data_IF_281259711843
#
_entry.id   IF_281259711843
#
_cell.length_a   1.000
_cell.length_b   1.000
_cell.length_c   1.000
_cell.angle_alpha   90.00
_cell.angle_beta   90.00
_cell.angle_gamma   90.00
#
_symmetry.space_group_name_H-M   'P 1'
#
loop_
_entity.id
_entity.type
_entity.pdbx_description
1 polymer ?
#
# COMPACT_ATOMS: atom_id res chain seq x y z
N UNK A 1 25.15 0.63 5.60
CA UNK A 1 24.83 1.03 4.38
C UNK A 1 23.56 2.52 4.79
N UNK A 2 23.22 2.94 3.83
CA UNK A 2 21.88 4.23 3.89
C UNK A 2 20.98 3.20 3.91
N UNK A 3 19.66 4.18 4.95
CA UNK A 3 18.34 3.12 5.29
C UNK A 3 17.75 3.16 3.42
N UNK A 4 17.02 1.79 3.25
CA UNK A 4 16.49 1.76 2.30
C UNK A 4 14.79 2.63 2.15
N UNK A 5 14.83 3.12 1.65
CA UNK A 5 13.41 3.88 1.23
C UNK A 5 12.40 2.97 1.48
N UNK A 6 10.78 3.05 2.19
CA UNK A 6 9.37 2.48 1.78
C UNK A 6 8.90 3.70 1.62
N UNK A 7 7.90 3.21 1.11
CA UNK A 7 6.79 4.62 0.58
C UNK A 7 5.53 3.99 0.72
N UNK A 8 4.50 4.53 1.17
CA UNK A 8 3.08 4.23 1.63
C UNK A 8 2.09 5.55 1.30
N UNK A 9 1.09 5.01 0.70
CA UNK A 9 -0.28 5.89 0.23
C UNK A 9 -1.74 4.95 0.30
N UNK A 10 -2.42 6.03 1.04
CA UNK A 10 -3.50 5.89 0.77
C UNK A 10 -4.84 7.29 0.54
N UNK A 11 -5.98 5.93 0.07
CA UNK A 11 -7.03 7.63 0.24
C UNK A 11 -6.89 7.92 -1.56
N UNK A 12 -6.54 7.52 -2.18
CA UNK A 12 -6.88 8.09 -3.75
C UNK A 12 -8.26 8.30 -4.25
N UNK A 13 -8.84 7.28 -3.71
CA UNK A 13 -10.45 7.42 -3.78
C UNK A 13 -11.07 7.64 -2.62
N UNK A 14 -11.59 8.62 -2.50
CA UNK A 14 -12.53 9.04 -1.44
C UNK A 14 -13.32 8.31 0.26
N UNK A 15 -14.12 7.70 -0.97
CA UNK A 15 -15.05 6.93 -0.71
C UNK A 15 -14.51 5.60 0.19
N UNK A 16 -12.92 5.09 -0.37
CA UNK A 16 -12.61 3.98 0.19
C UNK A 16 -11.88 4.65 1.68
N UNK A 17 -12.92 4.43 2.52
CA UNK A 17 -12.49 4.55 4.01
C UNK A 17 -11.88 3.58 4.94
N UNK A 18 -11.75 1.94 4.20
CA UNK A 18 -10.75 1.18 4.93
C UNK A 18 -9.46 1.46 4.67
N UNK A 19 -8.72 2.23 3.53
CA UNK A 19 -7.81 2.40 3.61
C UNK A 19 -7.17 3.73 4.43
N UNK A 20 -7.55 4.40 5.00
CA UNK A 20 -7.20 5.41 5.97
C UNK A 20 -6.92 4.72 7.44
N UNK A 21 -8.45 3.92 7.84
CA UNK A 21 -7.87 2.99 9.10
C UNK A 21 -6.58 2.07 9.13
N UNK A 22 -6.42 1.35 8.08
CA UNK A 22 -4.82 0.38 7.41
C UNK A 22 -4.03 1.78 7.81
N UNK A 23 -3.82 2.69 6.75
CA UNK A 23 -3.11 3.70 7.24
C UNK A 23 -3.00 4.20 8.42
N UNK A 24 -3.63 4.19 9.35
CA UNK A 24 -4.01 4.69 11.03
C UNK A 24 -2.75 3.61 11.27
N UNK A 25 -3.36 2.06 11.34
CA UNK A 25 -2.77 0.94 12.12
C UNK A 25 -0.88 1.01 11.71
N UNK A 26 -0.51 1.37 10.10
CA UNK A 26 0.74 1.80 9.95
C UNK A 26 1.11 2.94 10.83
N UNK A 27 1.00 4.16 10.75
CA UNK A 27 1.44 5.23 11.19
C UNK A 27 1.58 4.63 13.36
N UNK A 28 0.40 3.95 13.72
CA UNK A 28 0.84 3.88 15.39
C UNK A 28 1.17 3.01 15.75
N UNK A 29 1.61 2.42 14.72
CA UNK A 29 2.90 0.96 14.73
C UNK A 29 4.04 1.58 14.56
N UNK A 30 4.11 2.48 13.47
CA UNK A 30 5.43 3.05 13.16
C UNK A 30 5.88 3.78 14.49
N UNK A 31 4.99 4.58 15.02
CA UNK A 31 5.75 5.70 16.32
C UNK A 31 5.54 4.70 17.59
N UNK A 32 4.97 3.60 17.70
CA UNK A 32 5.44 3.14 19.13
C UNK A 32 6.46 2.96 19.96
N UNK A 33 6.78 2.87 20.92
CA UNK A 33 7.82 2.36 21.36
C UNK A 33 8.46 0.98 21.43
N UNK A 34 7.94 0.30 20.51
CA UNK A 34 7.90 -1.16 20.19
C UNK A 34 8.80 -1.58 19.96
N UNK A 35 10.07 -2.85 20.21
CA UNK A 35 11.05 -3.15 19.29
C UNK A 35 11.15 -3.25 17.79
N UNK A 36 9.93 -4.17 17.99
CA UNK A 36 9.83 -3.92 15.78
C UNK A 36 9.82 -2.77 15.27
N UNK A 37 8.91 -1.62 15.90
CA UNK A 37 8.54 -0.54 15.49
C UNK A 37 9.99 0.42 15.43
N UNK A 38 10.99 -0.02 16.40
CA UNK A 38 12.35 0.69 16.47
C UNK A 38 13.64 -0.22 15.54
N UNK A 39 13.18 -1.49 15.14
CA UNK A 39 13.47 -2.00 14.23
C UNK A 39 13.47 -1.21 12.91
N UNK A 40 11.81 -1.53 12.46
CA UNK A 40 11.74 -0.97 10.99
C UNK A 40 12.47 0.64 11.15
N UNK A 41 12.37 1.52 12.16
CA UNK A 41 12.81 3.12 11.90
C UNK A 41 14.37 3.12 12.20
N UNK A 42 14.91 2.13 12.77
CA UNK A 42 16.71 2.19 12.42
C UNK A 42 16.90 1.60 11.11
N UNK A 43 16.17 0.72 10.15
CA UNK A 43 16.38 0.10 8.97
C UNK A 43 16.00 0.95 7.99
N UNK A 44 15.05 1.64 8.30
CA UNK A 44 14.18 2.18 6.76
C UNK A 44 14.08 3.63 6.97
N UNK A 45 13.86 4.77 5.92
CA UNK A 45 13.24 6.07 5.82
C UNK A 45 12.07 5.52 5.35
N UNK A 46 10.87 5.81 6.17
CA UNK A 46 9.15 6.19 5.70
C UNK A 46 8.92 7.20 4.79
N UNK A 47 8.02 7.60 4.03
CA UNK A 47 7.75 7.75 3.25
C UNK A 47 6.06 7.87 3.20
N UNK A 48 5.36 8.61 3.83
CA UNK A 48 3.92 8.28 3.77
C UNK A 48 3.13 9.39 3.63
N UNK A 49 1.85 9.07 2.83
CA UNK A 49 0.97 9.89 2.18
C UNK A 49 -0.23 9.27 2.84
N UNK A 50 -1.22 9.96 4.08
CA UNK A 50 -1.94 9.37 4.51
C UNK A 50 -4.21 9.48 3.61
N UNK A 51 -3.51 10.57 2.80
CA UNK A 51 -5.12 10.85 2.06
C UNK A 51 -3.81 11.51 0.31
N UNK A 52 -4.05 10.95 -0.28
CA UNK A 52 -4.20 11.01 -1.98
C UNK A 52 -4.81 12.10 -2.57
N UNK A 53 -6.04 11.99 -2.02
CA UNK A 53 -7.32 13.05 -2.17
C UNK A 53 -8.33 13.56 -1.25
N UNK A 54 -7.39 14.73 -0.36
CA UNK A 54 -8.26 15.28 0.74
C UNK A 54 -9.82 16.12 0.06
N UNK A 55 -9.03 16.82 -1.20
CA UNK A 55 -10.44 17.30 -1.53
C UNK A 55 -11.81 16.92 -1.31
N UNK A 56 -11.64 15.31 -2.27
CA UNK A 56 -12.66 14.30 -2.30
C UNK A 56 -12.97 13.87 -1.03
N UNK A 57 -12.05 13.51 -0.22
CA UNK A 57 -12.37 13.43 1.09
C UNK A 57 -13.32 14.51 2.10
N UNK A 58 -12.98 16.13 1.97
CA UNK A 58 -13.81 16.79 2.63
C UNK A 58 -15.19 17.11 1.78
N UNK A 59 -15.34 16.97 0.40
CA UNK A 59 -16.19 17.38 -0.41
C UNK A 59 -17.31 16.49 -0.57
N UNK A 60 -16.59 14.78 0.00
CA UNK A 60 -17.45 13.82 0.41
C UNK A 60 -17.99 13.21 -0.91
N UNK A 61 -16.83 12.90 -2.04
CA UNK A 61 -17.09 12.39 -3.28
C UNK A 61 -16.86 10.76 -2.88
N UNK A 62 -17.28 10.11 -3.85
CA UNK A 62 -16.72 8.44 -3.34
C UNK A 62 -15.74 8.10 -4.39
N UNK A 63 -15.22 8.58 -5.28
CA UNK A 63 -14.14 8.22 -5.79
C UNK A 63 -13.54 9.19 -6.74
N UNK A 64 -13.61 10.37 -7.55
CA UNK A 64 -13.14 11.34 -7.75
C UNK A 64 -12.83 12.66 -7.12
N UNK A 65 -11.45 13.05 -7.86
CA UNK A 65 -10.93 14.55 -7.34
C UNK A 65 -11.99 15.96 -7.92
N UNK A 66 -12.02 17.06 -7.31
CA UNK A 66 -12.62 17.91 -7.55
C UNK A 66 -12.90 17.89 -9.19
N UNK A 67 -11.84 17.69 -9.71
CA UNK A 67 -12.09 18.18 -11.12
C UNK A 67 -12.87 17.22 -11.95
N UNK A 68 -13.53 15.58 -11.59
CA UNK A 68 -14.17 14.89 -11.65
C UNK A 68 -13.12 13.77 -12.57
N UNK A 69 -11.94 13.26 -11.88
CA UNK A 69 -10.83 12.41 -12.41
C UNK A 69 -10.66 11.85 -11.34
N UNK A 70 -10.92 10.26 -11.71
CA UNK A 70 -10.06 9.01 -10.84
C UNK A 70 -8.60 9.53 -11.08
N UNK A 71 -8.03 9.31 -9.72
CA UNK A 71 -6.89 10.41 -9.85
C UNK A 71 -5.72 8.91 -10.18
N UNK A 72 -6.26 8.05 -9.39
CA UNK A 72 -5.33 6.16 -9.75
C UNK A 72 -6.26 5.84 -11.15
N UNK A 73 -6.24 6.76 -12.25
CA UNK A 73 -6.27 6.31 -13.85
C UNK A 73 -5.18 7.62 -14.68
N UNK A 74 -4.49 8.32 -13.79
CA UNK A 74 -3.53 9.43 -14.41
C UNK A 74 -2.24 9.84 -13.43
N UNK A 75 -1.59 7.87 -13.41
CA UNK A 75 -0.33 8.63 -12.59
C UNK A 75 0.77 8.04 -13.94
N UNK A 76 0.26 7.64 -14.88
CA UNK A 76 1.00 7.50 -16.44
C UNK A 76 1.76 8.96 -16.86
N UNK A 77 1.23 10.01 -16.75
CA UNK A 77 1.05 11.54 -17.39
C UNK A 77 0.40 12.75 -16.57
N UNK A 78 0.60 12.43 -15.14
CA UNK A 78 0.00 13.27 -14.39
C UNK A 78 0.37 14.96 -15.05
N UNK A 79 -0.95 15.82 -14.87
CA UNK A 79 -1.34 17.17 -15.02
C UNK A 79 -0.87 17.97 -13.92
N UNK A 80 0.37 18.72 -13.95
CA UNK A 80 0.09 19.66 -12.55
C UNK A 80 -1.14 20.49 -12.24
N UNK A 81 -2.10 20.78 -12.96
CA UNK A 81 -3.32 21.80 -12.47
C UNK A 81 -4.25 20.69 -12.41
N UNK A 82 -4.75 19.87 -13.55
CA UNK A 82 -5.42 18.59 -13.09
C UNK A 82 -5.41 17.48 -12.13
N UNK A 83 -4.39 16.97 -11.72
CA UNK A 83 -3.91 16.46 -11.07
C UNK A 83 -3.14 16.48 -10.15
N UNK A 84 -2.99 17.26 -9.23
CA UNK A 84 -1.35 18.24 -9.00
C UNK A 84 -1.20 17.27 -7.61
N UNK A 85 -2.04 16.21 -6.88
CA UNK A 85 -1.68 15.13 -5.94
C UNK A 85 -0.17 14.46 -6.64
N UNK A 86 -1.21 13.29 -7.89
CA UNK A 86 -0.52 12.68 -8.65
C UNK A 86 1.16 13.21 -8.95
N UNK A 87 0.98 14.52 -9.30
CA UNK A 87 1.86 14.99 -9.78
C UNK A 87 3.31 15.54 -8.85
N UNK A 88 2.61 15.84 -7.42
CA UNK A 88 3.55 16.01 -6.42
C UNK A 88 4.24 14.68 -5.97
N UNK A 89 3.09 13.84 -5.81
CA UNK A 89 3.67 12.71 -5.38
C UNK A 89 5.03 11.69 -6.09
N UNK A 90 4.64 11.95 -7.60
CA UNK A 90 5.28 11.14 -8.45
C UNK A 90 6.83 12.01 -8.17
N UNK A 91 7.16 13.41 -8.37
CA UNK A 91 7.99 14.42 -7.87
C UNK A 91 8.79 13.76 -6.31
N UNK A 92 7.83 13.40 -5.34
CA UNK A 92 8.66 13.07 -4.12
C UNK A 92 9.09 11.73 -4.47
N UNK A 93 8.61 10.82 -4.97
CA UNK A 93 9.49 9.67 -5.14
C UNK A 93 10.33 9.21 -6.06
N UNK A 94 10.76 10.40 -6.82
CA UNK A 94 11.39 10.77 -7.87
C UNK A 94 13.09 11.16 -6.60
N UNK A 95 12.37 12.18 -5.99
CA UNK A 95 13.57 13.05 -5.08
C UNK A 95 14.08 11.89 -4.09
N UNK A 96 13.13 11.24 -3.53
CA UNK A 96 13.53 9.88 -2.35
C UNK A 96 14.16 9.24 -3.09
N UNK A 97 14.09 8.49 -4.41
CA UNK A 97 15.12 7.29 -5.13
C UNK A 97 16.30 8.21 -5.18
N UNK A 98 16.72 9.75 -5.44
CA UNK A 98 18.15 10.46 -5.59
C UNK A 98 18.63 10.26 -4.15
N UNK A 99 17.96 9.84 -2.97
CA UNK A 99 18.78 10.16 -1.72
C UNK A 99 19.29 8.31 -1.41
N UNK A 100 18.45 7.64 -1.82
CA UNK A 100 18.18 6.30 -1.14
C UNK A 100 17.50 5.07 -2.03
N UNK A 101 17.65 4.04 -2.18
CA UNK A 101 17.46 2.60 -2.84
C UNK A 101 15.54 2.61 -2.17
N UNK A 102 14.76 2.71 -2.84
CA UNK A 102 13.58 2.51 -2.45
C UNK A 102 12.76 0.84 -2.61
N UNK A 103 12.96 0.17 -1.46
CA UNK A 103 12.32 -1.09 -1.36
C UNK A 103 10.99 -1.39 -1.99
N UNK A 104 10.27 -0.81 -1.60
CA UNK A 104 8.40 -0.60 -1.24
C UNK A 104 7.85 0.54 -1.93
N UNK A 105 7.16 0.18 -2.75
CA UNK A 105 5.66 0.95 -2.58
C UNK A 105 4.35 0.23 -2.30
N UNK A 106 4.07 0.68 -1.37
CA UNK A 106 2.46 0.06 -1.01
C UNK A 106 1.16 1.21 -1.25
N UNK A 107 0.32 1.25 -2.18
CA UNK A 107 -0.86 1.56 -2.24
C UNK A 107 -2.13 1.24 -1.57
N UNK A 108 -2.67 2.07 -0.45
CA UNK A 108 -3.99 1.06 0.40
C UNK A 108 -5.14 1.51 -0.06
N UNK A 109 -5.95 0.62 -0.32
CA UNK A 109 -7.53 0.73 -1.03
C UNK A 109 -8.87 -0.08 0.16
N UNK A 110 -9.74 0.48 -0.75
CA UNK A 110 -11.06 -0.63 -0.98
C UNK A 110 -11.30 -0.97 -1.55
N UNK A 111 -12.13 -2.12 -1.06
CA UNK A 111 -12.53 -3.07 -2.62
C UNK A 111 -13.86 -3.79 -2.35
N UNK A 112 -15.36 -3.26 -2.84
CA UNK A 112 -16.49 -3.31 -3.07
C UNK A 112 -16.83 -4.95 -3.08
N UNK A 113 -16.43 -5.59 -4.03
CA UNK A 113 -16.85 -6.78 -4.39
C UNK A 113 -15.89 -8.45 -4.00
N UNK A 114 -15.06 -8.08 -3.75
CA UNK A 114 -14.57 -9.42 -2.83
C UNK A 114 -14.34 -9.02 -1.39
N UNK A 115 -14.64 -10.39 -0.73
CA UNK A 115 -13.95 -10.31 0.89
C UNK A 115 -12.61 -10.70 0.92
N UNK A 116 -12.28 -10.89 1.93
CA UNK A 116 -10.44 -10.28 2.61
C UNK A 116 -10.16 -9.11 2.25
N UNK A 117 -8.95 -9.56 3.00
CA UNK A 117 -7.46 -8.27 2.23
C UNK A 117 -6.64 -8.97 1.24
N UNK A 118 -6.13 -8.52 0.24
CA UNK A 118 -5.15 -9.18 -0.94
C UNK A 118 -4.80 -8.08 -1.60
N UNK A 119 -3.55 -8.39 -2.16
CA UNK A 119 -2.67 -7.45 -3.27
C UNK A 119 -2.75 -7.73 -4.33
N UNK A 120 -2.69 -6.49 -5.28
CA UNK A 120 -2.27 -6.42 -6.80
C UNK A 120 -0.80 -6.26 -6.99
N UNK A 121 -0.16 -7.53 -7.02
CA UNK A 121 1.45 -6.69 -7.81
C UNK A 121 2.05 -6.64 -9.05
N UNK A 122 3.05 -7.10 -9.55
CA UNK A 122 3.38 -6.76 -10.97
C UNK A 122 4.42 -8.31 -11.12
N UNK A 123 4.25 -8.70 -11.88
CA UNK A 123 5.24 -9.80 -12.73
C UNK A 123 6.26 -9.40 -13.44
N UNK A 124 7.22 -10.08 -12.54
CA UNK A 124 8.75 -9.35 -12.94
C UNK A 124 9.05 -10.62 -13.95
N UNK A 125 9.49 -10.51 -15.29
CA UNK A 125 9.50 -11.42 -16.51
C UNK A 125 10.30 -12.37 -15.62
N UNK A 126 11.76 -11.60 -15.35
CA UNK A 126 12.68 -12.05 -15.27
C UNK A 126 13.42 -12.92 -13.81
N UNK A 127 11.92 -12.43 -12.62
CA UNK A 127 12.08 -13.22 -11.44
C UNK A 127 10.45 -13.02 -10.96
N UNK A 128 9.82 -14.10 -11.67
CA UNK A 128 8.24 -14.25 -11.79
C UNK A 128 7.58 -14.63 -10.11
N UNK A 129 8.56 -14.98 -9.23
CA UNK A 129 8.21 -15.29 -7.98
C UNK A 129 8.49 -14.57 -6.97
N UNK A 130 9.67 -13.24 -7.22
CA UNK A 130 10.13 -12.19 -6.39
C UNK A 130 8.83 -11.92 -5.76
N UNK A 131 7.90 -10.78 -6.86
CA UNK A 131 6.83 -10.40 -6.50
C UNK A 131 5.78 -10.66 -5.57
N UNK A 132 6.01 -11.84 -5.47
CA UNK A 132 4.88 -12.99 -4.71
C UNK A 132 5.49 -12.92 -3.11
N UNK A 133 6.49 -12.84 -2.65
CA UNK A 133 7.04 -13.20 -1.65
C UNK A 133 7.00 -12.70 -0.81
N UNK A 134 6.69 -11.77 -0.78
CA UNK A 134 6.31 -10.51 0.53
C UNK A 134 4.65 -10.74 0.94
N UNK A 135 3.54 -10.75 -0.47
CA UNK A 135 2.17 -11.17 -0.33
C UNK A 135 2.42 -12.64 0.43
N UNK A 136 3.12 -13.39 0.02
CA UNK A 136 2.69 -14.94 0.47
C UNK A 136 3.67 -14.71 2.32
N UNK A 137 4.31 -13.99 2.68
CA UNK A 137 4.65 -13.87 3.79
C UNK A 137 3.53 -12.97 4.48
N UNK A 138 2.93 -12.10 4.32
CA UNK A 138 1.85 -11.73 4.76
C UNK A 138 0.52 -12.27 5.02
N UNK A 139 0.19 -13.02 4.16
CA UNK A 139 -0.40 -14.26 4.42
C UNK A 139 -0.44 -14.97 5.76
N UNK A 140 1.08 -15.93 5.81
CA UNK A 140 1.23 -16.40 7.21
C UNK A 140 1.23 -15.80 8.77
N UNK A 141 1.21 -14.41 8.71
CA UNK A 141 0.90 -13.77 9.37
C UNK A 141 -0.23 -13.38 9.47
N UNK A 142 -1.20 -13.34 8.83
CA UNK A 142 -2.78 -12.95 8.93
C UNK A 142 -3.45 -13.88 7.82
N UNK A 143 -4.20 -14.35 8.72
CA UNK A 143 -5.26 -14.89 8.29
C UNK A 143 -6.08 -14.53 7.52
N UNK A 144 -7.00 -13.57 7.24
CA UNK A 144 -8.12 -12.72 6.59
C UNK A 144 -7.02 -12.17 5.86
N UNK A 145 -5.95 -12.52 5.33
CA UNK A 145 -5.61 -11.96 3.98
C UNK A 145 -5.00 -13.10 3.52
N UNK A 146 -5.79 -12.51 1.76
CA UNK A 146 -5.50 -13.59 1.21
C UNK A 146 -4.95 -13.43 -0.09
N UNK A 147 -4.14 -14.56 -0.28
CA UNK A 147 -2.39 -14.42 -0.91
C UNK A 147 -3.27 -15.38 -2.35
N UNK A 148 -4.36 -16.35 -2.44
CA UNK A 148 -5.12 -16.97 -3.54
C UNK A 148 -5.88 -15.59 -4.73
N UNK A 149 -6.26 -14.69 -3.67
CA UNK A 149 -6.95 -13.53 -4.26
C UNK A 149 -6.27 -12.90 -4.75
N UNK A 150 -4.95 -12.60 -4.79
CA UNK A 150 -3.93 -11.78 -5.20
C UNK A 150 -3.58 -11.96 -6.27
N UNK A 151 -3.14 -11.01 -7.30
CA UNK A 151 -3.01 -10.84 -8.53
C UNK A 151 -1.77 -9.96 -8.98
N UNK A 152 -0.70 -10.82 -9.65
CA UNK A 152 0.10 -10.14 -10.12
C UNK A 152 0.22 -9.97 -11.89
N UNK A 153 -0.78 -9.90 -12.11
CA UNK A 153 -0.78 -9.33 -13.74
C UNK A 153 -0.86 -7.88 -14.74
N UNK A 154 -0.07 -7.70 -15.20
CA UNK A 154 -0.32 -6.51 -15.93
C UNK A 154 -1.06 -5.81 -16.89
N UNK A 155 -2.16 -5.17 -17.05
CA UNK A 155 -3.26 -5.08 -18.13
C UNK A 155 -3.29 -3.84 -18.30
N UNK A 156 -3.74 -3.57 -19.71
CA UNK A 156 -3.89 -2.65 -20.35
C UNK A 156 -4.38 -1.19 -19.78
N UNK A 157 -5.86 -1.96 -19.34
CA UNK A 157 -6.85 -1.12 -18.61
C UNK A 157 -6.44 -0.58 -17.78
N UNK A 158 -5.36 -0.97 -16.97
CA UNK A 158 -4.91 -0.50 -15.45
C UNK A 158 -3.34 0.06 -15.64
N UNK A 159 -2.94 0.07 -17.02
CA UNK A 159 -1.68 1.08 -17.09
C UNK A 159 -1.88 2.77 -16.46
N UNK A 160 -2.72 3.56 -16.22
CA UNK A 160 -2.84 4.31 -15.40
C UNK A 160 -2.76 4.81 -14.36
N UNK A 161 -2.73 3.44 -13.35
CA UNK A 161 -2.84 3.13 -11.86
C UNK A 161 -1.33 3.51 -11.62
N UNK A 162 -1.62 3.85 -9.75
CA UNK A 162 0.07 4.05 -9.22
C UNK A 162 0.71 2.25 -9.78
N UNK A 163 0.36 1.50 -9.09
CA UNK A 163 0.82 0.42 -9.28
C UNK A 163 1.88 0.42 -10.11
N UNK A 164 0.98 0.26 -11.73
CA UNK A 164 1.65 0.17 -12.98
C UNK A 164 2.45 0.90 -13.53
N UNK A 165 1.92 2.31 -13.53
CA UNK A 165 2.70 2.83 -14.26
C UNK A 165 4.25 3.47 -13.20
N UNK A 166 4.21 3.35 -11.87
CA UNK A 166 5.42 3.60 -11.17
C UNK A 166 6.29 2.09 -11.34
N UNK A 167 6.01 1.36 -11.32
CA UNK A 167 6.74 -0.15 -11.87
C UNK A 167 7.23 -0.06 -13.03
N UNK A 168 6.76 0.44 -13.83
CA UNK A 168 7.31 0.49 -15.32
C UNK A 168 7.86 1.85 -15.81
N UNK A 169 8.18 2.70 -14.68
CA UNK A 169 8.86 3.98 -14.80
C UNK A 169 10.31 4.31 -13.51
N UNK A 170 9.65 3.38 -12.22
CA UNK A 170 10.46 4.12 -11.45
C UNK A 170 11.50 2.72 -11.27
N UNK A 171 11.13 1.25 -11.60
CA UNK A 171 12.18 -0.39 -11.00
C UNK A 171 11.92 0.04 -9.79
N UNK A 172 10.99 0.12 -9.14
CA UNK A 172 10.75 -0.13 -7.87
C UNK A 172 10.92 -1.68 -7.82
N UNK A 173 11.16 -2.55 -6.99
CA UNK A 173 11.07 -4.29 -6.98
C UNK A 173 9.62 -4.77 -6.40
N UNK A 174 8.97 -3.41 -5.23
CA UNK A 174 8.17 -4.05 -4.74
C UNK A 174 6.81 -3.01 -4.75
N UNK A 175 6.49 -3.01 -5.85
CA UNK A 175 5.03 -2.26 -5.72
C UNK A 175 3.71 -2.92 -5.55
N UNK A 176 2.81 -2.55 -4.91
CA UNK A 176 1.22 -3.36 -4.59
C UNK A 176 0.51 -2.11 -4.56
N UNK A 177 -0.79 -2.13 -4.58
CA UNK A 177 -1.93 -2.20 -4.17
C UNK A 177 -2.51 -3.18 -3.28
N UNK A 178 -2.52 -2.77 -2.33
CA UNK A 178 -3.53 -3.32 -1.18
C UNK A 178 -4.81 -2.68 -1.30
N UNK A 179 -6.07 -4.00 -1.05
CA UNK A 179 -7.32 -3.91 -1.35
C UNK A 179 -8.20 -4.46 -0.19
N UNK A 180 -8.86 -3.85 0.94
CA UNK A 180 -9.45 -4.75 1.96
C UNK A 180 -11.05 -4.22 1.90
N UNK A 181 -11.30 -5.53 1.57
CA UNK A 181 -13.23 -5.52 1.46
C UNK A 181 -13.59 -4.71 2.10
N UNK A 182 -14.92 -3.73 2.06
CA UNK A 182 -16.33 -2.84 2.85
C UNK A 182 -16.91 -3.88 3.37
N UNK A 183 -17.03 -5.01 3.10
CA UNK A 183 -17.53 -6.23 3.84
C UNK A 183 -16.74 -6.74 5.05
N UNK A 184 -15.88 -7.81 4.56
CA UNK A 184 -15.56 -8.83 5.72
C UNK A 184 -14.44 -9.75 5.20
N UNK A 185 -14.05 -10.84 5.56
CA UNK A 185 -13.75 -12.01 5.81
C UNK A 185 -14.55 -13.36 5.18
N UNK A 186 -13.78 -14.45 4.35
CA UNK A 186 -14.29 -15.53 3.94
C UNK A 186 -13.65 -16.51 4.74
N UNK A 187 -12.67 -16.16 5.48
CA UNK A 187 -11.71 -17.49 6.17
C UNK A 187 -10.72 -16.70 7.24
N UNK A 188 -9.85 -17.50 8.06
CA UNK A 188 -9.58 -17.53 9.08
C UNK A 188 -10.05 -16.93 10.63
N UNK A 189 -10.04 -16.19 11.60
CA UNK A 189 -10.51 -16.03 12.96
C UNK A 189 -11.51 -15.34 12.27
N UNK A 190 -11.85 -14.16 11.50
CA UNK A 190 -13.23 -13.13 11.04
C UNK A 190 -13.31 -13.95 10.03
N UNK A 191 -13.92 -15.25 9.54
CA UNK A 191 -14.75 -16.04 8.66
C UNK A 191 -15.96 -15.24 9.24
N UNK A 192 -16.56 -14.93 8.33
CA UNK A 192 -18.32 -14.36 7.83
C UNK A 192 -18.64 -13.17 8.78
N UNK A 193 -17.62 -12.56 9.25
CA UNK A 193 -17.93 -11.43 10.43
C UNK A 193 -17.40 -9.90 9.64
N UNK A 194 -17.80 -9.10 9.69
CA UNK A 194 -17.34 -7.85 9.13
C UNK A 194 -16.40 -7.18 9.61
N UNK A 195 -15.57 -6.29 8.65
CA UNK A 195 -13.96 -6.17 9.57
C UNK A 195 -14.59 -4.57 10.04
N UNK A 196 -14.13 -4.41 11.16
CA UNK A 196 -14.15 -3.36 12.03
C UNK A 196 -12.84 -2.26 12.05
N UNK A 197 -12.60 -0.91 12.63
CA UNK A 197 -11.79 -0.46 12.38
C UNK A 197 -10.16 -0.93 13.05
N UNK A 198 -10.22 -1.53 14.23
CA UNK A 198 -9.35 -2.52 14.49
C UNK A 198 -8.72 -3.38 14.08
N UNK A 199 -9.59 -4.16 13.06
CA UNK A 199 -9.20 -4.97 11.96
C UNK A 199 -8.40 -4.68 10.78
N UNK A 200 -9.18 -3.50 10.64
CA UNK A 200 -8.31 -2.79 9.59
C UNK A 200 -7.15 -2.13 10.05
N UNK A 201 -6.86 -1.63 11.17
CA UNK A 201 -5.58 -1.32 12.01
C UNK A 201 -4.60 -2.20 11.96
N UNK A 202 -4.90 -3.85 12.85
CA UNK A 202 -4.29 -4.55 12.53
C UNK A 202 -3.59 -4.70 11.63
N UNK A 203 -4.14 -5.09 10.13
CA UNK A 203 -4.01 -5.17 9.07
C UNK A 203 -2.86 -4.16 8.54
N UNK A 204 -2.85 -3.05 8.69
CA UNK A 204 -1.81 -1.80 8.89
C UNK A 204 -0.59 -2.31 9.71
N UNK A 205 -0.76 -3.00 11.14
CA UNK A 205 0.52 -3.28 11.79
C UNK A 205 0.84 -4.41 10.96
N UNK A 206 0.10 -5.72 10.09
CA UNK A 206 0.61 -6.94 9.72
C UNK A 206 1.73 -6.53 8.44
N UNK A 207 1.32 -5.89 7.76
CA UNK A 207 2.07 -4.74 6.43
C UNK A 207 3.67 -4.41 7.63
N UNK A 208 3.53 -4.28 7.88
CA UNK A 208 4.85 -3.95 8.47
C UNK A 208 5.75 -4.77 9.49
N UNK A 209 4.87 -5.87 10.21
CA UNK A 209 5.61 -6.99 10.73
C UNK A 209 6.18 -7.47 9.35
N UNK A 210 5.36 -8.27 7.85
CA UNK A 210 5.81 -9.15 6.77
C UNK A 210 6.99 -7.85 6.33
N UNK A 211 7.36 -6.49 6.55
CA UNK A 211 8.44 -6.10 5.84
C UNK A 211 9.39 -6.51 6.74
N UNK A 212 9.71 -6.50 7.98
CA UNK A 212 10.99 -7.38 8.79
C UNK A 212 10.82 -8.25 8.56
N UNK A 213 9.97 -9.08 8.71
CA UNK A 213 10.17 -10.86 8.12
C UNK A 213 10.68 -11.23 6.62
N UNK A 214 10.38 -10.38 5.42
CA UNK A 214 10.52 -9.90 4.09
C UNK A 214 12.37 -9.51 4.22
N UNK A 215 12.67 -8.40 5.15
CA UNK A 215 13.87 -7.31 5.41
C UNK A 215 15.32 -8.93 6.00
N UNK A 216 14.71 -9.16 6.49
CA UNK A 216 15.64 -10.37 7.34
C UNK A 216 16.20 -9.42 8.42
N UNK A 217 15.79 -8.28 9.14
CA UNK A 217 16.05 -7.53 10.07
C UNK A 217 15.84 -8.03 11.32
N UNK A 218 16.88 -8.09 12.39
CA UNK A 218 16.62 -8.55 13.18
C UNK A 218 15.87 -7.89 14.45
N UNK A 219 14.96 -8.23 15.44
CA UNK A 219 14.45 -7.39 16.47
C UNK A 219 15.01 -7.65 17.55
N UNK A 220 15.70 -7.04 17.87
CA UNK A 220 16.55 -6.82 19.80
C UNK A 220 15.27 -6.94 20.95
N UNK A 221 14.71 -7.62 21.24
CA UNK A 221 14.12 -8.00 22.18
C UNK A 221 14.84 -7.78 23.86
N UNK A 222 14.82 -6.18 24.45
CA UNK A 222 15.44 -5.92 25.18
C UNK A 222 14.58 -6.05 26.69
#
# INVERSE_FOLDING_TARGET
MAKKGIFISARVHPGESNSSWMMKGVIDFLVSSTPEARALRDNFVFKIVPILNPDGVINGNYRCSLSGQDLNRRWKTPNKVLHPVNFAVKRLIRSFMKEREVLMYCDLHGHSRRKNIFMYGNNIKEAPHSSRVFPYILSKLCDFFSFEQSRFSLSRAKEGTARIAMFRELNIPNIFTMEASFCGADRGELKDLHFTTDNLQTMGKRLLEALIVYSGIPVNKD
#
